data_IF_275012411518
#
_entry.id   IF_275012411518
#
_cell.length_a   1.000
_cell.length_b   1.000
_cell.length_c   1.000
_cell.angle_alpha   90.00
_cell.angle_beta   90.00
_cell.angle_gamma   90.00
#
_symmetry.space_group_name_H-M   'P 1'
#
loop_
_entity.id
_entity.type
_entity.pdbx_description
1 polymer ?
#
# COMPACT_ATOMS: atom_id res chain seq x y z
N UNK A 1 10.63 -24.16 12.39
CA UNK A 1 11.84 -23.71 12.42
C UNK A 1 12.24 -22.93 13.26
N UNK A 2 12.97 -22.98 14.18
CA UNK A 2 13.83 -22.35 15.19
C UNK A 2 14.31 -21.23 14.13
N UNK A 3 14.51 -19.95 14.40
CA UNK A 3 15.59 -18.94 13.93
C UNK A 3 17.27 -19.59 14.28
N UNK A 4 17.26 -20.72 14.64
CA UNK A 4 18.65 -21.27 14.51
C UNK A 4 19.10 -22.36 13.99
N UNK A 5 18.38 -22.76 13.07
CA UNK A 5 18.19 -23.86 12.48
C UNK A 5 18.59 -23.57 10.73
N UNK A 6 19.99 -24.38 10.73
CA UNK A 6 21.12 -24.63 9.59
C UNK A 6 20.09 -25.21 8.34
N UNK A 7 20.24 -24.15 7.25
CA UNK A 7 19.27 -24.78 6.16
C UNK A 7 20.59 -24.68 4.75
N UNK A 8 21.08 -26.07 3.81
CA UNK A 8 21.42 -25.72 2.97
C UNK A 8 21.08 -25.69 1.72
N UNK A 9 20.99 -25.03 0.48
CA UNK A 9 20.30 -24.87 -0.79
C UNK A 9 21.80 -25.29 -1.89
N UNK A 10 21.26 -26.05 -2.64
CA UNK A 10 22.11 -26.02 -3.98
C UNK A 10 22.65 -24.52 -4.22
N UNK A 11 21.97 -23.64 -4.51
CA UNK A 11 22.24 -22.50 -4.89
C UNK A 11 21.24 -21.50 -4.17
N UNK A 12 21.95 -20.02 -3.98
CA UNK A 12 21.18 -19.06 -3.03
C UNK A 12 21.55 -18.16 -4.01
N UNK A 13 20.41 -17.29 -4.44
CA UNK A 13 20.55 -16.37 -5.28
C UNK A 13 19.99 -15.44 -4.03
N UNK A 14 21.16 -14.25 -3.89
CA UNK A 14 20.91 -13.00 -2.96
C UNK A 14 20.75 -12.10 -3.85
N UNK A 15 19.92 -11.02 -4.20
CA UNK A 15 19.57 -9.76 -4.42
C UNK A 15 19.38 -8.60 -3.74
N UNK A 16 20.56 -7.93 -3.23
CA UNK A 16 20.72 -6.70 -2.61
C UNK A 16 20.54 -5.44 -3.85
N UNK A 17 20.74 -4.29 -3.10
CA UNK A 17 20.75 -3.05 -3.81
C UNK A 17 19.48 -2.60 -3.87
N UNK A 18 18.39 -3.41 -4.21
CA UNK A 18 17.24 -2.47 -4.92
C UNK A 18 16.89 -1.62 -3.64
N UNK A 19 16.50 -1.39 -2.57
CA UNK A 19 16.21 -0.31 -1.14
C UNK A 19 17.31 -0.48 -0.13
N UNK A 20 17.60 0.81 0.63
CA UNK A 20 17.42 0.97 1.83
C UNK A 20 16.48 2.00 2.58
N UNK A 21 15.65 1.10 3.46
CA UNK A 21 14.78 1.54 4.10
C UNK A 21 14.79 3.16 4.54
N UNK A 22 14.17 4.57 3.74
CA UNK A 22 13.98 5.87 3.77
C UNK A 22 15.04 6.25 3.33
N UNK A 23 15.98 5.69 2.87
CA UNK A 23 17.17 6.29 2.01
C UNK A 23 17.16 5.94 0.89
N UNK A 24 17.03 4.98 -0.07
CA UNK A 24 17.41 4.83 -1.31
C UNK A 24 16.50 3.95 -1.85
N UNK A 25 16.09 3.77 -3.18
CA UNK A 25 15.38 3.31 -3.96
C UNK A 25 16.19 3.06 -5.20
N UNK A 26 16.47 1.70 -5.78
CA UNK A 26 17.21 1.62 -7.15
C UNK A 26 16.31 2.08 -8.17
N UNK A 27 17.19 2.82 -9.47
CA UNK A 27 16.56 3.53 -10.52
C UNK A 27 16.38 2.58 -11.51
N UNK A 28 16.47 1.17 -10.95
CA UNK A 28 16.35 0.16 -12.17
C UNK A 28 15.59 -0.91 -11.45
N UNK A 29 14.59 -0.70 -10.03
CA UNK A 29 13.44 -1.22 -9.67
C UNK A 29 12.41 -0.23 -10.56
N UNK A 30 12.38 0.98 -10.45
CA UNK A 30 11.89 1.66 -10.94
C UNK A 30 11.63 1.43 -12.45
N UNK A 31 12.34 1.71 -13.24
CA UNK A 31 12.38 1.64 -14.65
C UNK A 31 11.95 0.07 -15.08
N UNK A 32 12.18 -0.61 -14.52
CA UNK A 32 11.62 -2.27 -14.76
C UNK A 32 10.08 -2.43 -13.90
N UNK A 33 9.73 -1.86 -13.14
CA UNK A 33 8.21 -1.67 -13.09
C UNK A 33 7.15 -0.68 -13.93
N UNK A 34 8.05 0.14 -14.60
CA UNK A 34 7.44 0.65 -15.80
C UNK A 34 7.93 0.01 -16.86
N UNK A 35 8.85 -0.84 -17.61
CA UNK A 35 8.65 -1.27 -18.89
C UNK A 35 7.48 -2.32 -18.46
N UNK A 36 7.29 -2.94 -16.74
CA UNK A 36 6.06 -3.80 -16.82
C UNK A 36 5.06 -2.83 -16.99
N UNK A 37 4.68 -2.26 -16.16
CA UNK A 37 3.48 -0.91 -16.80
C UNK A 37 3.08 -0.51 -18.25
N UNK A 38 4.08 -0.51 -18.95
CA UNK A 38 4.08 0.01 -20.33
C UNK A 38 3.56 -1.68 -21.15
N UNK A 39 3.88 -2.17 -20.58
CA UNK A 39 3.67 -4.18 -21.55
C UNK A 39 2.24 -4.27 -21.41
N UNK A 40 1.34 -3.93 -20.12
CA UNK A 40 0.15 -4.37 -19.63
C UNK A 40 -0.82 -3.27 -20.22
N UNK A 41 -1.67 -3.41 -21.00
CA UNK A 41 -3.08 -2.70 -21.49
C UNK A 41 -4.18 -2.14 -20.59
N UNK A 42 -4.76 -1.36 -20.78
CA UNK A 42 -5.20 0.24 -20.11
C UNK A 42 -6.51 -1.20 -19.20
N UNK A 43 -6.97 -1.09 -18.08
CA UNK A 43 -8.18 -1.34 -17.36
C UNK A 43 -9.19 -0.01 -17.28
N UNK A 44 -10.36 -0.46 -16.18
CA UNK A 44 -11.05 0.48 -15.92
C UNK A 44 -10.50 1.08 -14.69
N UNK A 45 -10.87 2.58 -15.10
CA UNK A 45 -10.49 3.35 -13.41
C UNK A 45 -11.19 2.80 -12.62
N UNK A 46 -10.62 2.99 -11.26
CA UNK A 46 -10.85 1.87 -9.57
C UNK A 46 -10.16 2.85 -8.44
N UNK A 47 -11.14 3.12 -7.60
CA UNK A 47 -10.86 3.36 -6.47
C UNK A 47 -10.57 2.21 -5.71
N UNK A 48 -9.37 1.51 -5.07
CA UNK A 48 -8.95 0.71 -4.28
C UNK A 48 -9.15 0.82 -3.01
N UNK A 49 -9.18 -0.57 -2.28
CA UNK A 49 -9.06 -0.46 -0.49
C UNK A 49 -8.73 -1.98 -0.64
N UNK A 50 -7.36 -2.32 -0.33
CA UNK A 50 -6.74 -3.41 0.30
C UNK A 50 -6.66 -3.72 1.10
N UNK A 51 -7.77 -4.89 1.34
CA UNK A 51 -8.14 -5.45 3.04
C UNK A 51 -7.23 -6.56 3.06
N UNK A 52 -7.03 -6.52 4.48
CA UNK A 52 -6.37 -7.00 5.41
C UNK A 52 -6.49 -8.69 6.23
N UNK A 53 -7.88 -8.61 5.60
CA UNK A 53 -8.75 -9.63 6.94
C UNK A 53 -7.75 -10.74 6.87
N UNK A 54 -8.11 -11.28 8.38
CA UNK A 54 -7.60 -12.28 8.95
C UNK A 54 -5.34 -12.44 8.65
N UNK A 55 -4.87 -11.72 8.79
CA UNK A 55 -3.63 -11.17 9.32
C UNK A 55 -3.19 -10.20 10.34
N UNK A 56 -2.37 -10.29 11.00
CA UNK A 56 -1.79 -9.14 11.82
C UNK A 56 -2.12 -7.62 11.17
N UNK A 57 -1.64 -6.75 12.71
CA UNK A 57 -2.19 -5.36 11.99
C UNK A 57 -3.53 -5.24 11.31
N UNK A 58 -3.86 -5.78 11.70
CA UNK A 58 -5.88 -5.38 11.20
C UNK A 58 -6.66 -4.54 11.55
N UNK A 59 -7.40 -3.82 11.07
CA UNK A 59 -8.62 -2.73 11.75
C UNK A 59 -9.60 -3.01 12.33
N UNK A 60 -9.81 -3.30 13.38
CA UNK A 60 -11.02 -3.33 14.18
C UNK A 60 -11.99 -3.14 13.03
N UNK A 61 -13.12 -3.81 13.33
CA UNK A 61 -14.53 -3.58 12.16
C UNK A 61 -14.14 -3.38 11.15
N UNK A 62 -13.41 -3.79 10.75
CA UNK A 62 -12.65 -3.79 9.23
C UNK A 62 -13.92 -4.10 8.01
N UNK A 63 -15.12 -4.83 8.24
CA UNK A 63 -16.32 -4.98 7.73
C UNK A 63 -17.03 -3.48 7.60
N UNK A 64 -17.05 -2.68 8.62
CA UNK A 64 -17.71 -1.54 8.60
C UNK A 64 -16.83 -0.67 7.77
N UNK A 65 -15.45 0.04 7.48
CA UNK A 65 -14.60 0.22 7.05
C UNK A 65 -14.89 -0.24 5.40
N UNK A 66 -14.97 -1.52 5.30
CA UNK A 66 -15.42 -1.86 4.20
C UNK A 66 -16.76 -1.16 3.41
N UNK A 67 -17.50 -1.60 4.07
CA UNK A 67 -18.64 -1.02 3.53
C UNK A 67 -19.18 0.38 3.55
N UNK A 68 -18.39 1.39 4.24
CA UNK A 68 -18.32 2.63 3.72
C UNK A 68 -17.69 2.87 2.83
N UNK A 69 -16.32 2.34 2.19
CA UNK A 69 -15.43 2.68 1.21
C UNK A 69 -16.20 2.22 -0.20
N UNK A 70 -16.99 1.09 0.08
CA UNK A 70 -18.15 0.16 -1.64
C UNK A 70 -18.66 1.84 -1.56
N UNK A 71 -19.65 2.08 -0.50
CA UNK A 71 -20.38 3.37 -0.56
C UNK A 71 -19.96 4.38 -1.42
N UNK A 72 -18.52 4.69 -1.03
CA UNK A 72 -17.86 5.55 -1.89
C UNK A 72 -16.98 5.40 -3.23
N UNK A 73 -17.85 4.21 -3.90
CA UNK A 73 -17.39 3.49 -5.29
C UNK A 73 -15.88 2.96 -5.39
N UNK A 74 -15.72 2.56 -3.93
CA UNK A 74 -14.00 1.60 -3.70
C UNK A 74 -14.34 0.27 -4.00
N UNK A 75 -13.43 -0.13 -4.51
CA UNK A 75 -13.36 -1.73 -4.84
C UNK A 75 -12.23 -2.54 -3.81
N UNK A 76 -12.87 -3.19 -3.05
CA UNK A 76 -11.95 -4.06 -2.07
C UNK A 76 -11.67 -5.24 -2.14
N UNK A 77 -10.38 -5.34 -2.30
CA UNK A 77 -9.90 -6.71 -2.75
C UNK A 77 -8.61 -7.53 -1.73
N UNK A 78 -8.21 -8.53 -1.91
CA UNK A 78 -6.87 -8.76 -1.41
C UNK A 78 -5.73 -8.83 -2.61
N UNK A 79 -4.79 -8.31 -3.07
CA UNK A 79 -3.87 -8.41 -3.90
C UNK A 79 -3.33 -9.59 -3.87
N UNK A 80 -3.15 -10.66 -3.05
CA UNK A 80 -2.77 -11.83 -2.71
C UNK A 80 -3.82 -12.78 -3.87
N UNK A 81 -4.42 -12.65 -3.96
CA UNK A 81 -5.99 -13.45 -4.67
C UNK A 81 -5.83 -13.24 -5.79
N UNK A 82 -4.89 -12.16 -6.89
CA UNK A 82 -4.61 -11.53 -7.89
C UNK A 82 -3.05 -12.46 -8.54
N UNK A 83 -3.03 -12.42 -9.71
CA UNK A 83 -1.89 -12.43 -10.43
C UNK A 83 -1.50 -11.33 -10.71
N UNK A 84 0.36 -11.28 -10.60
CA UNK A 84 1.16 -9.91 -10.84
C UNK A 84 0.33 -9.11 -12.27
N UNK A 85 -0.02 -9.55 -13.21
CA UNK A 85 -0.67 -8.74 -14.24
C UNK A 85 -1.53 -8.59 -14.14
N UNK A 86 -2.78 -8.76 -13.36
CA UNK A 86 -3.54 -8.67 -12.68
C UNK A 86 -3.67 -7.18 -12.03
N UNK A 87 -2.62 -7.47 -10.72
CA UNK A 87 -2.11 -6.28 -9.87
C UNK A 87 -1.44 -5.40 -10.84
N UNK A 88 -0.93 -5.34 -11.29
CA UNK A 88 -0.41 -4.46 -12.21
C UNK A 88 -1.31 -3.87 -13.34
N UNK A 89 -2.48 -4.08 -13.69
CA UNK A 89 -3.85 -3.52 -14.53
C UNK A 89 -4.34 -3.08 -13.43
N UNK A 90 -4.46 -3.54 -12.80
CA UNK A 90 -5.24 -2.59 -11.48
C UNK A 90 -4.65 -1.49 -11.11
N UNK A 91 -3.93 -1.68 -10.70
CA UNK A 91 -2.83 -0.60 -10.00
C UNK A 91 -2.49 0.66 -10.93
N UNK A 92 -1.98 0.40 -12.13
CA UNK A 92 -2.11 1.77 -13.26
C UNK A 92 -2.61 2.45 -13.33
N UNK A 93 -4.45 1.93 -13.22
CA UNK A 93 -4.77 3.04 -13.81
C UNK A 93 -5.81 3.37 -11.96
N UNK A 94 -5.45 3.13 -11.53
CA UNK A 94 -6.11 3.12 -9.98
C UNK A 94 -6.04 5.20 -9.79
N UNK A 95 -7.06 5.82 -9.47
CA UNK A 95 -7.59 6.68 -8.87
C UNK A 95 -7.00 7.15 -7.41
N UNK A 96 -7.51 6.11 -6.53
CA UNK A 96 -7.04 6.03 -5.23
C UNK A 96 -6.37 4.51 -4.83
N UNK A 97 -5.57 4.84 -3.63
CA UNK A 97 -5.69 3.25 -3.28
C UNK A 97 -5.58 3.51 -1.73
N UNK A 98 -6.66 3.19 -1.32
CA UNK A 98 -6.59 3.22 0.06
C UNK A 98 -6.44 1.41 0.85
N UNK A 99 -5.29 1.51 2.02
CA UNK A 99 -4.73 0.11 2.41
C UNK A 99 -4.29 0.05 3.69
N UNK A 100 -3.94 -0.89 4.44
CA UNK A 100 -2.61 -1.21 5.59
C UNK A 100 -1.20 -1.06 5.34
N UNK A 101 -0.58 -0.46 5.61
CA UNK A 101 0.64 -0.42 5.48
C UNK A 101 1.09 -1.62 5.76
N UNK A 102 2.12 -2.53 4.85
CA UNK A 102 2.68 -3.59 4.53
C UNK A 102 2.78 -4.30 3.12
N UNK A 103 3.14 -5.10 2.78
CA UNK A 103 3.25 -5.79 1.18
C UNK A 103 2.33 -5.34 0.30
N UNK A 104 1.00 -5.68 0.91
CA UNK A 104 0.51 -5.25 -0.56
C UNK A 104 0.24 -3.75 -0.98
N UNK A 105 0.61 -2.45 0.24
CA UNK A 105 0.58 -1.14 -0.55
C UNK A 105 2.13 -1.33 -1.93
N UNK A 106 2.89 -2.07 -1.87
CA UNK A 106 4.32 -1.92 -2.79
C UNK A 106 3.75 -1.74 -3.94
N UNK A 107 2.26 -2.42 -4.46
CA UNK A 107 1.91 -1.99 -5.55
C UNK A 107 1.55 -0.58 -6.14
N UNK A 108 1.69 0.12 -5.26
CA UNK A 108 1.74 1.60 -5.30
C UNK A 108 3.16 1.98 -6.72
N UNK A 109 4.14 1.13 -6.74
CA UNK A 109 5.04 1.46 -7.51
C UNK A 109 4.30 1.28 -8.98
N UNK A 110 3.54 0.91 -9.26
CA UNK A 110 3.03 0.47 -10.78
C UNK A 110 1.60 1.40 -10.93
N UNK A 111 1.63 2.75 -9.84
CA UNK A 111 -0.08 3.79 -9.78
C UNK A 111 1.00 4.50 -10.70
N UNK A 112 0.26 5.28 -11.64
CA UNK A 112 -0.02 6.88 -12.76
C UNK A 112 0.76 7.54 -11.16
N UNK A 113 1.33 8.86 -11.90
CA UNK A 113 1.74 10.23 -11.55
C UNK A 113 0.26 10.85 -10.80
N UNK A 114 -0.07 11.18 -9.48
CA UNK A 114 -0.88 12.17 -9.37
C UNK A 114 -2.10 11.01 -9.14
N UNK A 115 -1.72 9.29 -8.75
CA UNK A 115 -2.88 9.08 -7.83
C UNK A 115 -2.71 9.11 -6.63
N UNK A 116 -4.20 9.12 -5.70
CA UNK A 116 -4.23 9.09 -4.67
C UNK A 116 -3.92 7.68 -3.38
N UNK A 117 -2.72 8.09 -2.92
CA UNK A 117 -3.32 6.96 -1.43
C UNK A 117 -2.97 7.35 -0.26
N UNK A 118 -4.24 6.27 0.18
CA UNK A 118 -3.93 6.78 1.92
C UNK A 118 -3.65 5.19 2.37
N UNK A 119 -2.31 5.11 3.07
CA UNK A 119 -1.73 4.91 4.12
C UNK A 119 -2.58 4.49 5.70
N UNK A 120 -3.08 3.47 5.51
CA UNK A 120 -3.64 3.29 7.07
C UNK A 120 -2.06 2.48 7.93
N UNK A 121 -2.10 3.11 9.05
CA UNK A 121 -0.74 2.07 9.91
C UNK A 121 -1.53 2.76 11.49
N UNK A 122 -0.93 1.75 12.25
CA UNK A 122 -1.05 1.45 13.62
C UNK A 122 -0.22 3.22 14.31
N UNK A 123 -0.67 3.42 14.95
CA UNK A 123 -0.10 4.73 15.83
C UNK A 123 1.71 4.33 15.88
N UNK A 124 1.78 3.00 16.74
CA UNK A 124 3.25 2.92 16.72
C UNK A 124 4.36 2.32 15.58
N UNK A 125 3.87 2.61 14.05
CA UNK A 125 4.49 2.56 13.30
C UNK A 125 5.19 3.14 12.65
N UNK A 126 6.99 3.02 12.53
CA UNK A 126 7.93 3.60 12.70
C UNK A 126 8.42 4.32 10.97
N UNK A 127 7.94 3.30 10.40
CA UNK A 127 8.56 3.21 8.99
C UNK A 127 7.89 4.44 8.27
N UNK A 128 8.47 4.88 6.92
CA UNK A 128 7.82 5.95 6.12
C UNK A 128 8.55 5.43 4.67
N UNK A 129 8.67 4.20 4.52
CA UNK A 129 8.91 3.62 3.16
C UNK A 129 8.14 4.10 1.86
N UNK A 130 6.72 3.26 2.50
CA UNK A 130 5.76 4.19 1.24
C UNK A 130 5.58 5.83 1.34
N UNK A 131 5.78 6.51 1.77
CA UNK A 131 6.07 7.99 1.67
C UNK A 131 7.25 7.95 0.83
N UNK A 132 8.02 7.26 0.55
CA UNK A 132 9.54 7.77 0.00
C UNK A 132 9.06 7.21 -1.71
N UNK A 133 8.37 6.02 -1.90
CA UNK A 133 7.37 5.22 -3.00
C UNK A 133 6.60 6.23 -3.37
N UNK A 134 5.95 6.68 -2.78
CA UNK A 134 5.46 7.95 -3.10
C UNK A 134 5.77 9.14 -3.66
N UNK A 135 6.97 9.72 -2.93
CA UNK A 135 7.71 10.66 -3.59
C UNK A 135 8.28 10.55 -4.58
N UNK A 136 8.68 9.45 -4.58
CA UNK A 136 9.73 9.26 -5.88
C UNK A 136 8.52 8.74 -7.92
N UNK A 137 7.51 8.42 -7.09
CA UNK A 137 6.54 8.37 -8.10
C UNK A 137 5.70 9.64 -8.72
N UNK A 138 5.64 10.83 -7.66
CA UNK A 138 4.96 11.88 -7.71
C UNK A 138 3.55 11.38 -7.11
N UNK A 139 3.34 10.69 -6.45
CA UNK A 139 1.84 10.15 -5.82
C UNK A 139 1.18 11.27 -4.94
N UNK A 140 0.28 11.52 -4.62
CA UNK A 140 -0.80 12.19 -3.72
C UNK A 140 -0.94 11.71 -2.46
N UNK A 141 0.24 11.65 -1.75
CA UNK A 141 0.41 10.86 -0.42
C UNK A 141 0.33 11.08 0.77
N UNK A 142 -1.03 10.49 1.52
CA UNK A 142 -1.41 10.52 3.13
C UNK A 142 -1.58 9.31 3.50
N UNK A 143 -0.88 9.67 4.84
CA UNK A 143 -0.89 8.14 5.59
C UNK A 143 -1.85 9.11 7.40
N UNK A 144 -2.85 8.02 7.47
CA UNK A 144 -3.53 8.18 8.60
C UNK A 144 -3.03 7.08 9.37
N UNK A 145 -3.14 7.61 10.81
CA UNK A 145 -2.26 6.99 12.26
C UNK A 145 -3.41 6.55 12.87
N UNK A 146 -4.05 5.21 13.08
CA UNK A 146 -4.94 4.62 13.99
C UNK A 146 -4.64 4.44 15.12
N UNK A 147 -5.38 4.58 16.30
CA UNK A 147 -5.29 4.30 17.81
C UNK A 147 -5.31 2.61 17.86
N UNK A 148 -3.94 2.28 18.91
CA UNK A 148 -4.38 0.70 18.90
C UNK A 148 -5.69 0.20 19.97
N UNK A 149 -6.02 -0.44 19.58
CA UNK A 149 -6.82 -1.57 20.19
C UNK A 149 -6.55 -1.92 21.78
N UNK A 150 -5.02 -2.42 21.69
CA UNK A 150 -4.32 -2.57 23.50
C UNK A 150 -3.01 -1.60 23.65
N UNK A 151 -3.12 -1.67 24.53
CA UNK A 151 -1.18 -0.89 24.54
C UNK A 151 -0.51 -1.89 24.53
N UNK A 152 0.60 -1.61 23.33
CA UNK A 152 1.90 -2.04 22.91
C UNK A 152 2.95 -1.28 22.34
N UNK A 153 3.69 -1.44 22.42
CA UNK A 153 5.12 -1.03 21.41
C UNK A 153 5.40 -1.33 20.09
N UNK A 154 4.55 -2.75 20.19
CA UNK A 154 4.58 -3.24 18.55
C UNK A 154 3.22 -3.09 17.67
N UNK A 155 3.30 -2.67 16.28
CA UNK A 155 2.81 -2.51 14.88
C UNK A 155 1.94 -3.63 14.91
N UNK A 156 2.27 -4.91 15.06
CA UNK A 156 1.32 -5.78 14.43
C UNK A 156 -0.04 -6.56 15.37
N UNK A 157 -0.25 -5.21 16.31
CA UNK A 157 -1.51 -5.53 16.84
C UNK A 157 -2.80 -4.97 16.30
N UNK A 158 -3.87 -5.29 16.44
CA UNK A 158 -5.12 -4.50 15.91
C UNK A 158 -5.28 -2.91 16.26
N UNK A 159 -5.86 -2.21 15.27
CA UNK A 159 -5.93 -0.85 15.74
C UNK A 159 -7.44 -0.30 14.81
N UNK A 160 -7.66 0.96 14.88
CA UNK A 160 -8.90 1.48 15.16
C UNK A 160 -8.36 3.02 13.95
N UNK A 161 -9.06 2.64 12.84
CA UNK A 161 -9.18 3.90 12.29
C UNK A 161 -10.46 4.82 12.27
N UNK A 162 -10.33 6.19 12.13
CA UNK A 162 -11.81 6.79 12.71
C UNK A 162 -12.40 7.28 11.18
N UNK A 163 -13.47 6.77 11.40
CA UNK A 163 -14.44 6.85 9.55
C UNK A 163 -14.10 8.58 9.34
N UNK A 164 -14.48 9.65 10.37
CA UNK A 164 -14.26 11.31 9.85
C UNK A 164 -13.32 11.69 9.39
N UNK A 165 -11.74 11.07 10.27
CA UNK A 165 -10.60 11.55 9.50
C UNK A 165 -10.66 10.82 8.05
N UNK A 166 -10.83 10.00 7.64
CA UNK A 166 -10.49 9.18 6.52
C UNK A 166 -11.36 9.55 5.53
N UNK A 167 -13.13 9.94 5.72
CA UNK A 167 -13.56 11.20 5.11
C UNK A 167 -13.55 12.01 4.63
N UNK A 168 -12.67 12.53 5.61
CA UNK A 168 -11.86 14.43 5.18
C UNK A 168 -10.89 14.13 4.52
N UNK A 169 -9.83 13.26 4.34
CA UNK A 169 -9.17 12.98 3.60
C UNK A 169 -9.61 12.83 1.90
N UNK A 170 -10.51 11.51 2.22
CA UNK A 170 -10.94 11.54 0.67
C UNK A 170 -11.63 12.51 0.48
N UNK A 171 -12.30 13.70 1.20
CA UNK A 171 -12.29 15.35 0.09
C UNK A 171 -11.63 16.08 0.64
N UNK A 172 -10.55 15.81 0.48
CA UNK A 172 -9.99 16.72 0.03
C UNK A 172 -8.98 16.71 -1.41
N UNK A 173 -9.19 18.51 -2.09
CA UNK A 173 -8.84 18.33 -3.47
C UNK A 173 -7.66 17.81 -3.47
N UNK A 174 -6.92 17.11 -4.54
CA UNK A 174 -5.16 16.80 -5.28
C UNK A 174 -4.44 17.78 -5.02
N UNK A 175 -3.38 17.62 -4.13
CA UNK A 175 -2.26 18.65 -4.61
C UNK A 175 -1.61 18.55 -5.71
N UNK A 176 -1.59 19.80 -6.23
CA UNK A 176 -0.94 19.70 -7.34
C UNK A 176 -2.00 20.40 -8.38
N UNK A 177 -2.51 20.93 -8.82
CA UNK A 177 -3.39 21.74 -9.85
C UNK A 177 -2.89 22.87 -9.62
N UNK A 178 -1.41 23.23 -10.01
CA UNK A 178 -0.88 24.66 -9.75
C UNK A 178 -1.53 25.15 -11.44
N UNK A 179 -2.79 25.65 -11.38
CA UNK A 179 -2.76 27.03 -12.38
C UNK A 179 -2.02 27.43 -13.14
#
# INVERSE_FOLDING_TARGET
>A
MSPQDVSFFKELVLVDGLSNHGVYMSPLAFSRTDAMVASVPGAQVRKLYLTRKNRARSIRDEDSLMDFLQEQGFVCLDPSDLTLLEQIKIFKNAECVVGVMGAAMTNIMFCRKGTRVINLAPGTMPDTFFYFIAGLRGLDYYEIRGKLCEESESWDVPFEIERDHLAHVLSLSPQGQAS
#
